data_IF_933146147231
#
_entry.id   IF_933146147231
#
_cell.length_a   1.000
_cell.length_b   1.000
_cell.length_c   1.000
_cell.angle_alpha   90.00
_cell.angle_beta   90.00
_cell.angle_gamma   90.00
#
_symmetry.space_group_name_H-M   'P 1'
#
loop_
_entity.id
_entity.type
_entity.pdbx_description
1 polymer ?
#
# COMPACT_ATOMS: atom_id res chain seq x y z
N UNK A 1 -18.84 7.22 -14.60
CA UNK A 1 -17.11 7.58 -14.56
C UNK A 1 -16.29 6.17 -14.31
N UNK A 2 -15.93 5.00 -15.11
CA UNK A 2 -15.33 4.04 -14.53
C UNK A 2 -14.16 4.12 -13.76
N UNK A 3 -12.93 5.21 -14.36
CA UNK A 3 -12.01 5.19 -13.65
C UNK A 3 -12.05 5.53 -12.27
N UNK A 4 -12.92 6.05 -11.47
CA UNK A 4 -12.42 6.16 -9.81
C UNK A 4 -12.66 5.22 -9.18
N UNK A 5 -12.90 4.10 -9.58
CA UNK A 5 -13.14 2.77 -9.42
C UNK A 5 -11.34 2.38 -9.12
N UNK A 6 -10.57 2.63 -9.45
CA UNK A 6 -9.02 2.25 -9.27
C UNK A 6 -8.51 3.41 -9.09
N UNK A 7 -9.15 4.34 -8.24
CA UNK A 7 -8.40 5.78 -8.12
C UNK A 7 -7.52 4.73 -6.91
N UNK A 8 -7.45 4.04 -6.03
CA UNK A 8 -6.44 4.56 -5.19
C UNK A 8 -4.90 3.92 -5.63
N UNK A 9 -5.02 3.13 -6.82
CA UNK A 9 -3.82 2.22 -7.55
C UNK A 9 -3.43 3.77 -8.62
N UNK A 10 -3.38 4.60 -8.31
CA UNK A 10 -3.19 5.75 -9.07
C UNK A 10 -1.96 5.71 -9.57
N UNK A 11 -0.88 5.75 -10.61
CA UNK A 11 0.47 5.54 -10.63
C UNK A 11 0.98 3.99 -11.19
N UNK A 12 -0.31 3.20 -10.87
CA UNK A 12 -0.38 1.86 -11.35
C UNK A 12 -0.99 1.41 -12.17
N UNK A 13 -0.98 2.14 -13.83
CA UNK A 13 -1.78 1.60 -14.88
C UNK A 13 -2.06 -0.05 -15.73
N UNK A 14 -1.24 -0.99 -14.93
CA UNK A 14 -1.70 -2.29 -15.28
C UNK A 14 -2.63 -2.61 -14.53
N UNK A 15 -2.96 -2.30 -13.24
CA UNK A 15 -3.90 -2.86 -12.05
C UNK A 15 -4.85 -1.99 -12.64
N UNK A 16 -4.98 -0.64 -12.62
CA UNK A 16 -6.12 0.15 -13.22
C UNK A 16 -6.99 -0.54 -14.08
N UNK A 17 -6.19 -0.70 -15.30
CA UNK A 17 -6.83 -0.96 -16.69
C UNK A 17 -7.40 -2.67 -16.13
N UNK A 18 -7.16 -3.76 -15.65
CA UNK A 18 -7.25 -4.65 -15.35
C UNK A 18 -8.86 -4.76 -14.67
N UNK A 19 -8.54 -4.15 -13.67
CA UNK A 19 -9.35 -3.15 -12.63
C UNK A 19 -10.93 -2.80 -13.53
N UNK A 20 -10.73 -2.19 -14.52
CA UNK A 20 -11.64 -1.63 -14.99
C UNK A 20 -12.21 -2.53 -16.13
N UNK A 21 -11.76 -3.23 -16.78
CA UNK A 21 -11.65 -4.60 -17.72
C UNK A 21 -12.78 -5.54 -16.64
N UNK A 22 -12.47 -5.45 -15.22
CA UNK A 22 -13.16 -6.95 -14.51
C UNK A 22 -14.05 -6.07 -14.39
N UNK A 23 -14.14 -5.03 -13.77
CA UNK A 23 -15.70 -4.54 -13.56
C UNK A 23 -16.80 -4.19 -14.89
N UNK A 24 -16.17 -3.46 -15.83
CA UNK A 24 -16.90 -3.24 -16.86
C UNK A 24 -17.66 -4.93 -17.05
N UNK A 25 -17.23 -5.88 -17.35
CA UNK A 25 -17.58 -7.39 -18.00
C UNK A 25 -18.52 -7.53 -17.06
N UNK A 26 -18.23 -7.47 -15.44
CA UNK A 26 -19.82 -7.94 -14.54
C UNK A 26 -20.72 -6.82 -14.64
N UNK A 27 -20.61 -5.33 -15.08
CA UNK A 27 -21.50 -4.60 -14.77
C UNK A 27 -22.25 -4.21 -15.81
N UNK A 28 -21.57 -4.98 -17.40
CA UNK A 28 -22.34 -4.75 -18.62
C UNK A 28 -23.24 -6.37 -18.46
N UNK A 29 -22.86 -7.22 -17.92
CA UNK A 29 -23.73 -8.55 -17.25
C UNK A 29 -24.62 -8.08 -16.60
N UNK A 30 -24.68 -7.37 -15.73
CA UNK A 30 -25.72 -6.45 -14.91
C UNK A 30 -26.70 -5.62 -15.63
N UNK A 31 -26.63 -5.51 -16.92
CA UNK A 31 -27.54 -4.41 -17.55
C UNK A 31 -26.99 -2.61 -17.23
N UNK A 32 -25.59 -2.84 -17.35
CA UNK A 32 -25.33 -1.14 -17.59
C UNK A 32 -24.30 -1.11 -19.27
N UNK A 33 -25.50 -0.28 -19.74
CA UNK A 33 -25.30 0.51 -20.43
C UNK A 33 -24.57 1.36 -21.51
N UNK A 34 -24.12 2.43 -20.60
CA UNK A 34 -22.83 2.94 -20.86
C UNK A 34 -22.26 3.08 -19.46
N UNK A 35 -20.76 3.23 -20.35
CA UNK A 35 -19.79 3.90 -19.77
C UNK A 35 -18.47 4.93 -19.56
N UNK A 36 -18.09 5.67 -18.97
CA UNK A 36 -17.04 6.51 -19.57
C UNK A 36 -15.66 6.36 -19.32
N UNK A 37 -14.97 5.43 -19.89
CA UNK A 37 -13.57 5.24 -19.89
C UNK A 37 -12.53 5.40 -20.97
N UNK A 38 -11.09 5.43 -20.74
CA UNK A 38 -10.38 5.88 -21.27
C UNK A 38 -10.29 4.52 -22.61
N UNK A 39 -10.49 5.06 -23.98
CA UNK A 39 -10.44 4.61 -25.11
C UNK A 39 -8.86 4.29 -25.44
N UNK A 40 -7.85 4.68 -24.96
CA UNK A 40 -6.77 3.85 -25.21
C UNK A 40 -6.56 2.24 -24.17
N UNK A 41 -7.29 2.09 -23.46
CA UNK A 41 -7.25 1.39 -22.30
C UNK A 41 -8.10 0.02 -23.15
N UNK A 42 -6.78 -1.16 -23.55
CA UNK A 42 -6.84 -2.02 -24.15
C UNK A 42 -6.71 -3.49 -23.73
N UNK A 43 -6.64 -3.44 -22.52
CA UNK A 43 -7.15 -4.86 -21.66
C UNK A 43 -8.23 -5.10 -21.52
N UNK A 44 -8.71 -6.62 -22.23
CA UNK A 44 -9.76 -7.77 -22.20
C UNK A 44 -9.61 -8.47 -20.71
N UNK A 45 -11.55 -8.74 -20.56
CA UNK A 45 -11.30 -9.64 -19.76
C UNK A 45 -10.38 -10.59 -19.61
N UNK A 46 -10.34 -11.34 -20.63
CA UNK A 46 -10.42 -13.08 -20.95
C UNK A 46 -8.97 -12.84 -21.10
N UNK A 47 -7.86 -11.61 -21.52
CA UNK A 47 -6.20 -11.60 -21.24
C UNK A 47 -6.05 -11.52 -20.18
N UNK A 48 -6.41 -10.97 -19.32
CA UNK A 48 -5.90 -10.71 -17.55
C UNK A 48 -5.53 -12.20 -17.50
N UNK A 49 -4.34 -12.64 -16.12
CA UNK A 49 -3.72 -13.70 -16.08
C UNK A 49 -4.83 -14.26 -15.01
N UNK A 50 -5.20 -15.75 -14.66
CA UNK A 50 -6.30 -16.57 -14.16
C UNK A 50 -6.23 -15.84 -12.54
N UNK A 51 -5.43 -16.00 -12.09
CA UNK A 51 -4.85 -15.73 -10.41
C UNK A 51 -5.23 -13.96 -10.23
N UNK A 52 -4.61 -13.25 -11.28
CA UNK A 52 -5.00 -12.23 -10.70
C UNK A 52 -6.12 -11.23 -11.05
N UNK A 53 -7.10 -12.15 -12.18
CA UNK A 53 -7.92 -11.84 -12.78
C UNK A 53 -9.36 -12.03 -11.25
N UNK A 54 -9.04 -13.54 -10.81
CA UNK A 54 -9.79 -13.60 -9.70
C UNK A 54 -9.59 -13.09 -8.20
N UNK A 55 -8.33 -12.97 -8.34
CA UNK A 55 -8.23 -11.44 -7.04
C UNK A 55 -9.16 -9.99 -6.90
N UNK A 56 -9.11 -9.50 -8.55
CA UNK A 56 -9.87 -8.44 -9.21
C UNK A 56 -10.93 -8.34 -8.48
N UNK A 57 -11.68 -9.79 -8.93
CA UNK A 57 -13.04 -10.54 -8.90
C UNK A 57 -13.18 -10.11 -7.29
N UNK A 58 -12.33 -10.47 -6.26
CA UNK A 58 -12.64 -10.85 -5.33
C UNK A 58 -12.59 -9.88 -4.71
N UNK A 59 -12.01 -8.52 -5.06
CA UNK A 59 -12.04 -7.15 -4.19
C UNK A 59 -13.23 -6.41 -4.85
N UNK A 60 -13.82 -6.22 -6.24
CA UNK A 60 -14.49 -5.49 -6.72
C UNK A 60 -16.51 -5.79 -6.13
N UNK A 61 -15.96 -7.54 -6.85
CA UNK A 61 -17.24 -7.91 -6.26
C UNK A 61 -17.52 -8.00 -4.58
N UNK A 62 -16.56 -7.72 -3.62
CA UNK A 62 -16.34 -7.89 -2.30
C UNK A 62 -16.73 -9.63 -1.81
N UNK A 63 -16.24 -10.29 -2.05
CA UNK A 63 -15.92 -11.87 -2.13
C UNK A 63 -15.38 -12.05 -0.83
N UNK A 64 -14.31 -11.77 -0.54
CA UNK A 64 -13.28 -11.81 0.46
C UNK A 64 -12.88 -10.86 0.91
N UNK A 65 -12.71 -10.40 2.40
CA UNK A 65 -12.30 -9.00 2.93
C UNK A 65 -11.26 -8.96 2.71
N UNK A 66 -9.60 -9.88 2.97
CA UNK A 66 -8.71 -9.68 2.64
C UNK A 66 -8.45 -9.76 1.58
N UNK A 67 -9.36 -9.90 0.14
CA UNK A 67 -8.44 -9.91 -1.22
C UNK A 67 -8.18 -8.42 -1.21
N UNK A 68 -8.58 -7.03 -0.58
CA UNK A 68 -8.08 -5.60 -1.22
C UNK A 68 -6.75 -5.83 -0.27
N UNK A 69 -6.44 -6.08 0.45
CA UNK A 69 -4.88 -5.94 0.90
C UNK A 69 -4.24 -7.30 0.11
N UNK A 70 -4.53 -8.21 -0.36
CA UNK A 70 -3.56 -9.13 -1.22
C UNK A 70 -3.48 -8.28 -2.82
N UNK A 71 -4.34 -7.88 -3.17
CA UNK A 71 -4.29 -6.82 -4.08
C UNK A 71 -2.97 -5.77 -4.23
N UNK A 72 -3.01 -4.86 -2.75
CA UNK A 72 -1.88 -4.28 -2.57
C UNK A 72 -0.88 -4.65 -2.54
N UNK A 73 -0.22 -5.88 -2.00
CA UNK A 73 0.57 -6.27 -2.04
C UNK A 73 1.03 -6.90 -3.65
N UNK A 74 0.16 -7.39 -4.02
CA UNK A 74 0.35 -8.03 -5.44
C UNK A 74 1.25 -6.52 -6.59
N UNK A 75 -0.12 -5.39 -6.29
CA UNK A 75 0.31 -4.01 -7.15
C UNK A 75 1.95 -4.01 -6.51
N UNK A 76 2.35 -3.96 -5.07
CA UNK A 76 3.56 -3.81 -4.76
C UNK A 76 4.33 -4.71 -5.34
N UNK A 77 4.55 -5.27 -5.62
CA UNK A 77 5.76 -6.75 -6.14
C UNK A 77 5.70 -6.54 -7.95
N UNK A 78 4.48 -6.39 -8.38
CA UNK A 78 5.04 -5.73 -9.67
C UNK A 78 5.66 -4.35 -9.88
N UNK A 79 5.50 -3.43 -9.17
CA UNK A 79 6.52 -2.33 -9.09
C UNK A 79 7.73 -2.67 -8.61
N UNK A 80 8.08 -3.52 -7.55
CA UNK A 80 9.47 -4.25 -7.10
C UNK A 80 10.22 -4.47 -8.29
N UNK A 81 9.42 -5.94 -8.94
CA UNK A 81 9.69 -6.31 -10.00
C UNK A 81 9.98 -5.55 -11.38
N UNK A 82 9.20 -4.01 -11.97
CA UNK A 82 9.89 -3.68 -12.74
C UNK A 82 11.39 -2.52 -12.40
N UNK A 83 11.12 -2.24 -10.84
CA UNK A 83 12.34 -1.78 -10.48
C UNK A 83 13.86 -2.01 -10.32
N UNK A 84 13.62 -3.54 -11.11
CA UNK A 84 14.74 -4.30 -10.51
C UNK A 84 15.31 -4.74 -8.98
N UNK A 85 14.40 -4.24 -7.97
CA UNK A 85 14.84 -4.61 -6.27
C UNK A 85 14.62 -6.06 -6.08
N UNK A 86 15.87 -6.95 -5.78
CA UNK A 86 14.96 -8.41 -5.38
C UNK A 86 14.84 -8.46 -3.88
N UNK A 87 13.68 -9.58 -3.56
CA UNK A 87 13.17 -9.99 -2.71
C UNK A 87 14.21 -9.88 -1.33
N UNK A 88 15.85 -9.87 -1.57
CA UNK A 88 16.93 -10.48 -0.71
C UNK A 88 17.09 -9.53 0.27
N UNK A 89 16.37 -8.25 0.10
CA UNK A 89 17.02 -6.97 0.54
C UNK A 89 16.00 -6.65 2.00
N UNK A 90 15.13 -7.89 2.19
CA UNK A 90 13.98 -7.87 3.11
C UNK A 90 14.40 -7.59 4.55
N UNK A 91 15.42 -8.23 5.05
CA UNK A 91 15.84 -8.31 6.46
C UNK A 91 17.48 -6.83 6.64
N UNK A 92 18.51 -7.01 5.97
CA UNK A 92 19.46 -5.32 5.94
C UNK A 92 18.77 -4.62 6.66
N UNK A 93 17.64 -3.98 6.48
CA UNK A 93 17.26 -3.16 7.17
C UNK A 93 17.27 -3.33 8.23
N UNK A 94 16.92 -4.12 8.93
CA UNK A 94 17.40 -4.02 10.69
C UNK A 94 18.72 -4.51 10.94
N UNK A 95 19.89 -3.72 10.08
CA UNK A 95 21.19 -3.47 11.00
C UNK A 95 21.06 -2.06 10.81
N UNK A 96 20.68 -1.13 9.95
CA UNK A 96 20.32 0.08 10.13
C UNK A 96 20.36 0.67 11.82
N UNK A 97 20.46 1.89 11.84
CA UNK A 97 20.03 2.67 12.93
C UNK A 97 18.82 2.92 13.69
N UNK A 98 18.57 3.01 14.67
CA UNK A 98 17.08 2.93 15.20
C UNK A 98 16.31 3.45 14.69
N UNK A 99 16.96 4.73 14.22
CA UNK A 99 16.20 6.18 13.53
C UNK A 99 15.45 5.37 12.44
N UNK A 100 16.94 5.00 11.58
CA UNK A 100 16.43 4.89 10.29
C UNK A 100 15.90 2.77 10.30
N UNK A 101 15.44 2.45 11.36
CA UNK A 101 14.75 1.42 11.78
C UNK A 101 13.03 1.68 11.74
N UNK A 102 13.04 2.83 12.70
CA UNK A 102 11.75 3.36 12.64
C UNK A 102 10.93 3.96 11.22
N UNK A 103 11.78 4.74 10.86
CA UNK A 103 11.90 5.59 9.82
C UNK A 103 11.10 4.56 8.39
N UNK A 104 12.16 3.39 7.94
CA UNK A 104 11.77 2.16 7.75
C UNK A 104 10.36 1.68 7.57
N UNK A 105 9.99 1.31 8.97
CA UNK A 105 8.94 0.47 8.85
C UNK A 105 7.85 1.40 9.06
N UNK A 106 7.46 2.62 9.42
CA UNK A 106 6.92 3.37 8.69
C UNK A 106 6.38 3.77 7.49
N UNK A 107 7.41 3.66 6.70
CA UNK A 107 7.36 4.01 4.98
C UNK A 107 6.77 2.80 4.53
N UNK A 108 7.23 1.45 4.74
CA UNK A 108 6.99 0.23 4.28
C UNK A 108 5.35 -0.50 5.65
N UNK A 109 4.94 0.38 5.92
CA UNK A 109 3.84 -0.05 7.21
C UNK A 109 3.99 -1.44 7.55
N UNK A 110 5.63 -1.88 8.61
CA UNK A 110 5.94 -2.79 8.49
C UNK A 110 5.02 -2.93 10.44
N UNK A 111 4.68 -3.83 10.87
CA UNK A 111 3.88 -3.69 12.37
C UNK A 111 5.09 -4.68 13.55
N UNK A 112 5.60 -5.36 12.58
CA UNK A 112 5.69 -6.69 13.28
C UNK A 112 7.03 -6.57 14.50
N UNK A 113 8.04 -5.44 13.83
CA UNK A 113 9.49 -5.04 15.20
C UNK A 113 9.11 -3.70 15.47
N UNK A 114 7.86 -3.09 15.48
CA UNK A 114 7.60 -1.65 16.07
C UNK A 114 7.87 -2.12 17.80
N UNK A 115 7.29 -2.83 18.34
CA UNK A 115 6.80 -2.56 19.58
C UNK A 115 8.91 -2.99 20.38
N UNK A 116 9.31 -3.54 20.00
CA UNK A 116 10.64 -4.02 20.28
C UNK A 116 11.54 -2.70 19.86
N UNK A 117 11.28 -2.27 18.69
CA UNK A 117 12.19 -0.98 17.97
C UNK A 117 11.67 0.39 19.06
N UNK A 118 10.40 0.68 19.27
CA UNK A 118 9.53 1.71 20.50
C UNK A 118 10.34 1.77 21.51
N UNK A 119 10.62 0.21 22.30
CA UNK A 119 11.32 -0.04 23.64
C UNK A 119 12.66 0.44 23.83
N UNK A 120 13.05 0.08 22.25
CA UNK A 120 14.90 0.41 22.51
C UNK A 120 14.68 2.30 22.44
N UNK A 121 13.69 2.56 21.68
CA UNK A 121 13.59 4.34 21.42
C UNK A 121 13.53 4.68 22.95
N UNK A 122 12.38 4.36 23.96
CA UNK A 122 12.07 4.80 25.10
C UNK A 122 13.64 5.08 26.06
N UNK A 123 14.34 3.93 25.65
CA UNK A 123 15.58 4.06 26.73
C UNK A 123 16.75 5.23 26.23
N UNK A 124 16.67 5.47 24.80
CA UNK A 124 17.59 5.83 24.00
C UNK A 124 17.13 7.50 23.65
N UNK A 125 15.88 8.00 23.66
CA UNK A 125 15.48 9.47 23.83
C UNK A 125 14.85 9.44 25.01
N UNK A 126 15.11 10.89 25.40
CA UNK A 126 14.50 11.78 27.05
C UNK A 126 12.99 11.32 27.26
N UNK A 127 12.43 11.48 26.05
CA UNK A 127 10.89 11.85 26.41
C UNK A 127 10.31 10.70 24.63
N UNK A 128 9.21 10.35 25.03
CA UNK A 128 7.66 9.78 24.19
C UNK A 128 7.72 10.51 22.98
N UNK A 129 7.66 11.81 23.26
CA UNK A 129 7.16 13.06 22.78
C UNK A 129 8.52 13.12 21.49
N UNK A 130 10.07 13.22 21.63
CA UNK A 130 11.11 13.27 20.78
C UNK A 130 11.35 11.97 19.53
N UNK A 131 10.36 11.14 20.31
CA UNK A 131 10.62 9.69 19.49
C UNK A 131 9.20 10.08 17.93
N UNK A 132 8.19 10.73 18.13
CA UNK A 132 6.96 11.10 17.62
C UNK A 132 7.73 11.88 16.85
N UNK A 133 8.31 13.07 17.18
CA UNK A 133 8.88 14.18 16.53
C UNK A 133 9.93 14.07 15.28
N UNK A 134 10.57 12.88 15.94
CA UNK A 134 11.66 12.60 15.65
C UNK A 134 11.95 11.41 14.07
N UNK A 135 11.95 10.29 14.55
CA UNK A 135 12.26 9.43 13.83
C UNK A 135 10.59 9.06 12.86
N UNK A 136 9.33 8.90 13.71
CA UNK A 136 7.94 8.85 13.53
C UNK A 136 7.82 9.71 11.86
N UNK A 137 7.83 11.01 12.55
CA UNK A 137 7.35 12.11 11.89
C UNK A 137 8.43 12.46 10.62
N UNK A 138 9.76 11.81 10.75
CA UNK A 138 10.08 11.90 9.67
C UNK A 138 9.93 10.68 8.74
N UNK A 139 9.52 9.58 8.57
CA UNK A 139 8.79 8.68 8.10
C UNK A 139 7.62 8.99 7.59
N UNK A 140 6.59 9.66 8.42
CA UNK A 140 5.52 10.09 7.48
C UNK A 140 5.40 11.24 6.76
N UNK A 141 6.78 12.40 7.24
CA UNK A 141 7.27 13.01 5.94
C UNK A 141 7.50 12.76 5.02
N UNK A 142 8.15 11.53 4.55
CA UNK A 142 8.74 10.58 3.47
C UNK A 142 7.74 10.11 2.92
N UNK A 143 6.72 9.45 3.64
CA UNK A 143 5.77 8.81 2.97
C UNK A 143 4.87 10.11 2.37
N UNK A 144 4.62 11.11 2.66
CA UNK A 144 3.96 12.27 2.22
C UNK A 144 4.76 12.78 0.45
N UNK A 145 6.06 13.02 0.91
CA UNK A 145 6.85 13.25 -0.77
C UNK A 145 6.26 12.17 -1.29
N UNK A 146 6.74 10.94 -1.06
CA UNK A 146 6.46 9.60 -2.07
C UNK A 146 4.95 9.44 -2.72
N UNK A 147 4.09 9.41 -1.51
CA UNK A 147 2.39 9.53 -2.57
C UNK A 147 2.36 11.09 -3.31
N UNK A 148 3.01 12.43 -2.62
CA UNK A 148 2.95 13.58 -3.48
C UNK A 148 3.74 13.50 -5.33
N UNK A 149 4.48 12.28 -5.00
CA UNK A 149 5.45 11.95 -6.13
C UNK A 149 4.68 11.19 -7.26
N UNK A 150 3.69 10.26 -6.74
CA UNK A 150 3.21 9.14 -7.21
C UNK A 150 4.18 8.25 -7.35
N UNK A 151 4.49 8.08 -6.20
CA UNK A 151 5.28 6.61 -6.01
C UNK A 151 5.21 5.68 -5.38
N UNK A 152 3.91 6.06 -3.79
CA UNK A 152 2.96 5.35 -2.91
C UNK A 152 1.79 5.50 -3.82
N UNK A 153 0.96 4.63 -3.35
CA UNK A 153 -0.57 4.47 -3.59
C UNK A 153 -0.98 4.75 -2.35
N UNK A 154 -2.37 5.37 -2.18
CA UNK A 154 -3.33 5.52 -1.17
C UNK A 154 -3.47 4.48 0.12
N UNK A 155 -3.97 2.91 -0.38
CA UNK A 155 -3.80 2.19 0.44
C UNK A 155 -2.53 1.87 0.75
N UNK A 156 -1.45 2.16 0.85
CA UNK A 156 -0.25 1.92 1.37
C UNK A 156 -0.14 3.75 2.36
N UNK A 157 -0.43 4.31 1.89
CA UNK A 157 -0.21 5.29 3.07
C UNK A 157 -1.28 5.61 4.24
N UNK A 158 -2.45 4.71 3.76
CA UNK A 158 -3.03 4.14 4.87
C UNK A 158 -3.17 3.08 5.51
N UNK A 159 -1.90 2.35 5.32
CA UNK A 159 -1.14 1.11 6.09
C UNK A 159 0.30 2.25 6.76
N UNK A 160 0.63 2.88 6.31
CA UNK A 160 1.68 3.62 6.92
C UNK A 160 0.79 4.54 8.83
N UNK A 161 -0.50 5.14 8.42
CA UNK A 161 -1.02 5.78 9.31
C UNK A 161 -1.63 4.51 10.20
N UNK A 162 -2.26 3.31 9.92
CA UNK A 162 -2.14 2.53 10.99
C UNK A 162 -0.91 2.12 11.82
N UNK A 163 -0.44 1.91 10.69
CA UNK A 163 1.78 1.41 12.19
C UNK A 163 1.93 2.79 12.69
N UNK A 164 2.02 4.08 12.23
CA UNK A 164 1.93 5.46 13.17
C UNK A 164 1.00 5.48 14.55
N UNK A 165 -0.66 5.03 14.22
CA UNK A 165 -1.27 5.01 15.46
C UNK A 165 -0.72 3.97 16.50
N UNK A 166 -0.66 2.58 15.77
CA UNK A 166 0.19 1.67 17.07
C UNK A 166 1.42 2.07 17.74
N UNK A 167 2.10 3.01 16.83
CA UNK A 167 3.41 3.45 17.59
C UNK A 167 3.37 4.28 18.68
N UNK A 168 1.85 5.29 18.33
CA UNK A 168 1.59 6.12 19.47
C UNK A 168 0.67 5.50 20.66
N UNK A 169 0.40 4.59 20.01
CA UNK A 169 -0.57 3.69 21.04
C UNK A 169 0.16 2.96 22.22
N UNK A 170 1.64 2.74 22.01
CA UNK A 170 2.64 2.38 22.97
C UNK A 170 2.84 3.52 23.86
N UNK A 171 2.71 4.73 23.43
CA UNK A 171 3.46 5.48 24.32
C UNK A 171 2.43 6.34 25.42
N UNK A 172 1.18 5.91 24.90
CA UNK A 172 0.17 6.41 26.07
C UNK A 172 -0.17 5.37 27.40
N UNK A 173 -0.13 5.84 28.51
CA UNK A 173 -0.22 5.32 29.55
C UNK A 173 -1.86 4.51 29.42
N UNK A 174 -1.60 3.36 30.07
CA UNK A 174 -3.25 2.94 30.27
C UNK A 174 -4.45 3.80 31.26
#
# INVERSE_FOLDING_TARGET
GVSNLSFSFRGNNHVREAMHSVFLYHAIGKGMDMGIVNPSTSVLYEDIEPEFRTLLEDVILARRPEAAEELITYAQNLHVQASGETPEKHEAWRELSLKERLEHALIKGIGDYLEDDLQEALRTYPHAVDIIDGPLMSGMNKVGELFGAGKMFLPQVVKTARTMKKAVAIFQPA
#
